data_IF_170387852578
#
_entry.id   IF_170387852578
#
_cell.length_a   1.000
_cell.length_b   1.000
_cell.length_c   1.000
_cell.angle_alpha   90.00
_cell.angle_beta   90.00
_cell.angle_gamma   90.00
#
_symmetry.space_group_name_H-M   'P 1'
#
loop_
_entity.id
_entity.type
_entity.pdbx_description
1 polymer ?
#
# COMPACT_ATOMS: atom_id res chain seq x y z
N UNK A 1 -14.51 1.83 -24.31
CA UNK A 1 -12.95 1.69 -24.22
C UNK A 1 -12.40 2.72 -22.73
N UNK A 2 -13.02 1.82 -21.59
CA UNK A 2 -12.29 2.71 -20.41
C UNK A 2 -10.73 2.79 -20.59
N UNK A 3 -10.24 3.90 -20.62
CA UNK A 3 -8.66 4.05 -20.78
C UNK A 3 -8.32 4.28 -19.50
N UNK A 4 -7.35 3.05 -18.70
CA UNK A 4 -6.95 3.29 -17.44
C UNK A 4 -5.75 4.01 -17.62
N UNK A 5 -5.68 5.27 -16.84
CA UNK A 5 -4.28 5.81 -16.28
C UNK A 5 -3.67 6.54 -15.11
N UNK A 6 -2.55 6.58 -15.23
CA UNK A 6 -1.74 7.21 -14.44
C UNK A 6 -2.50 7.93 -12.98
N UNK A 7 -4.02 8.62 -13.18
CA UNK A 7 -4.53 9.24 -12.17
C UNK A 7 -5.65 7.79 -11.26
N UNK A 8 -6.28 7.30 -12.24
CA UNK A 8 -6.49 5.87 -11.95
C UNK A 8 -5.78 5.09 -11.05
N UNK A 9 -4.60 5.00 -11.35
CA UNK A 9 -3.69 4.08 -10.94
C UNK A 9 -3.12 4.70 -9.25
N UNK A 10 -3.05 5.96 -9.60
CA UNK A 10 -2.71 7.06 -8.22
C UNK A 10 -4.38 6.77 -6.97
N UNK A 11 -5.22 6.54 -7.91
CA UNK A 11 -6.73 6.50 -7.34
C UNK A 11 -6.50 5.18 -6.64
N UNK A 12 -5.80 4.19 -7.00
CA UNK A 12 -5.55 3.01 -6.22
C UNK A 12 -4.80 2.91 -5.27
N UNK A 13 -3.88 3.52 -5.59
CA UNK A 13 -2.83 3.83 -4.06
C UNK A 13 -3.20 4.31 -3.29
N UNK A 14 -4.61 5.52 -3.31
CA UNK A 14 -5.06 6.25 -2.01
C UNK A 14 -5.82 4.99 -1.46
N UNK A 15 -6.23 3.65 -1.92
CA UNK A 15 -7.00 3.10 -1.53
C UNK A 15 -6.44 1.72 -0.80
N UNK A 16 -5.58 1.46 -1.57
CA UNK A 16 -4.39 0.43 -0.64
C UNK A 16 -3.92 1.14 0.44
N UNK A 17 -3.62 2.51 0.57
CA UNK A 17 -3.39 3.32 2.43
C UNK A 17 -4.12 3.05 3.20
N UNK A 18 -5.69 3.52 2.03
CA UNK A 18 -6.72 3.28 3.42
C UNK A 18 -7.16 2.21 3.91
N UNK A 19 -6.69 0.60 3.39
CA UNK A 19 -7.07 -0.43 3.77
C UNK A 19 -5.85 -0.70 4.59
N UNK A 20 -4.85 -0.45 3.94
CA UNK A 20 -2.99 -0.64 5.05
C UNK A 20 -3.55 0.32 6.68
N UNK A 21 -4.10 1.26 6.74
CA UNK A 21 -4.57 2.20 8.12
C UNK A 21 -5.56 1.89 8.83
N UNK A 22 -6.55 0.72 7.73
CA UNK A 22 -7.51 0.52 8.27
C UNK A 22 -7.08 -1.08 9.09
N UNK A 23 -6.10 -1.52 8.05
CA UNK A 23 -5.80 -3.13 8.84
C UNK A 23 -5.19 -2.73 10.16
N UNK A 24 -3.99 -2.21 9.83
CA UNK A 24 -2.98 -1.55 11.52
C UNK A 24 -3.94 -1.09 12.61
N UNK A 25 -4.67 -0.36 12.16
CA UNK A 25 -5.95 0.20 13.48
C UNK A 25 -6.44 -0.94 14.14
N UNK A 26 -7.07 -1.97 13.20
CA UNK A 26 -7.58 -3.24 14.20
C UNK A 26 -6.45 -4.17 14.55
N UNK A 27 -5.57 -4.35 13.69
CA UNK A 27 -4.32 -4.72 14.51
C UNK A 27 -4.19 -3.97 16.05
N UNK A 28 -3.74 -2.71 16.16
CA UNK A 28 -3.89 -2.03 17.30
C UNK A 28 -4.86 -2.50 18.26
N UNK A 29 -6.29 -2.78 17.73
CA UNK A 29 -7.16 -3.10 18.50
C UNK A 29 -7.45 -4.15 19.71
N UNK A 30 -6.86 -4.86 18.81
CA UNK A 30 -6.28 -6.76 19.10
C UNK A 30 -4.97 -7.07 19.73
N UNK A 31 -3.51 -5.85 19.58
CA UNK A 31 -2.87 -6.06 20.22
C UNK A 31 -2.95 -6.34 22.13
N UNK A 32 -2.11 -7.11 22.66
CA UNK A 32 -1.90 -7.89 23.96
C UNK A 32 -1.20 -6.80 24.70
N UNK A 33 -0.16 -6.17 24.24
CA UNK A 33 0.64 -5.64 24.85
C UNK A 33 0.90 -4.37 23.88
N UNK A 34 1.55 -3.10 25.31
CA UNK A 34 1.89 -1.66 24.54
C UNK A 34 2.75 -1.93 23.68
N UNK A 35 3.60 -2.87 23.57
CA UNK A 35 4.89 -2.58 22.47
C UNK A 35 3.94 -2.37 21.20
N UNK A 36 3.50 -3.34 21.24
CA UNK A 36 2.95 -3.84 19.71
C UNK A 36 1.53 -3.03 19.51
N UNK A 37 0.76 -2.58 20.57
CA UNK A 37 0.17 -1.64 20.17
C UNK A 37 0.87 -0.05 19.78
N UNK A 38 1.97 0.12 20.10
CA UNK A 38 2.14 1.43 19.36
C UNK A 38 3.09 1.39 18.04
N UNK A 39 3.62 -0.32 17.88
CA UNK A 39 4.10 -0.40 16.84
C UNK A 39 3.09 -0.42 15.48
N UNK A 40 1.71 -1.47 16.27
CA UNK A 40 1.28 -1.34 15.28
C UNK A 40 0.47 0.52 14.86
N UNK A 41 -0.01 1.21 15.99
CA UNK A 41 -0.21 2.88 15.57
C UNK A 41 0.71 3.29 14.68
N UNK A 42 1.90 3.35 14.81
CA UNK A 42 3.04 3.70 14.10
C UNK A 42 2.64 3.41 12.77
N UNK A 43 2.70 2.29 12.12
CA UNK A 43 2.66 1.92 10.96
C UNK A 43 0.76 2.57 10.78
N UNK A 44 0.09 2.41 10.99
CA UNK A 44 -1.40 3.19 10.84
C UNK A 44 -1.05 4.76 10.42
N UNK A 45 -0.34 5.13 11.54
CA UNK A 45 -0.12 6.78 10.87
C UNK A 45 0.64 7.42 10.11
N UNK A 46 1.75 6.16 9.88
CA UNK A 46 2.45 6.34 8.25
C UNK A 46 1.91 6.14 7.43
N UNK A 47 0.30 5.19 6.96
CA UNK A 47 -0.45 4.90 6.27
C UNK A 47 -1.62 6.33 5.82
N UNK A 48 -2.06 7.46 6.77
CA UNK A 48 -2.13 8.21 6.46
C UNK A 48 -1.62 9.05 6.04
N UNK A 49 -0.57 9.35 6.35
CA UNK A 49 0.72 10.09 5.64
C UNK A 49 1.13 9.98 4.33
N UNK A 50 0.81 8.77 3.94
CA UNK A 50 1.21 8.39 2.66
C UNK A 50 -0.27 8.50 1.73
N UNK A 51 -1.48 8.39 1.98
CA UNK A 51 -2.43 8.27 1.56
C UNK A 51 -3.08 9.85 1.24
N UNK A 52 -2.32 10.62 1.92
CA UNK A 52 -2.05 12.33 1.76
C UNK A 52 -1.15 12.69 0.49
N UNK A 53 0.01 12.09 0.41
CA UNK A 53 0.52 12.53 -0.90
C UNK A 53 0.42 11.74 -1.95
N UNK A 54 -0.37 9.99 -1.78
CA UNK A 54 -0.95 10.29 -3.00
C UNK A 54 -2.34 10.92 -3.46
N UNK A 55 -3.29 11.43 -2.52
CA UNK A 55 -4.17 11.93 -3.47
C UNK A 55 -3.56 13.51 -3.32
N UNK A 56 -2.93 14.03 -3.36
CA UNK A 56 -2.34 15.09 -3.88
C UNK A 56 -1.58 14.75 -5.48
N UNK A 57 -0.65 13.81 -5.43
CA UNK A 57 -0.29 13.50 -6.42
C UNK A 57 -1.68 13.31 -7.96
N UNK A 58 -2.42 12.18 -7.03
CA UNK A 58 -3.64 12.23 -8.11
C UNK A 58 -4.22 13.14 -8.76
N UNK A 59 -4.45 14.41 -8.22
CA UNK A 59 -4.83 15.70 -8.52
C UNK A 59 -4.19 16.09 -9.54
N UNK A 60 -2.87 16.23 -9.13
CA UNK A 60 -2.00 16.81 -10.47
C UNK A 60 -2.01 16.25 -11.78
N UNK A 61 -2.46 14.84 -11.90
CA UNK A 61 -2.14 13.94 -13.39
C UNK A 61 -3.92 14.01 -13.34
N UNK A 62 -4.85 14.59 -12.58
CA UNK A 62 -6.11 13.97 -12.84
C UNK A 62 -6.62 15.27 -14.37
N UNK A 63 -5.52 16.78 -14.58
CA UNK A 63 -5.78 17.25 -15.90
C UNK A 63 -5.12 17.18 -17.06
N UNK A 64 -4.02 15.71 -16.87
CA UNK A 64 -2.81 15.46 -17.98
C UNK A 64 -3.86 14.58 -18.82
N UNK A 65 -4.27 14.22 -19.66
CA UNK A 65 -3.94 13.67 -21.05
C UNK A 65 -3.59 12.34 -20.51
N UNK A 66 -3.41 11.00 -20.28
CA UNK A 66 -2.48 10.50 -20.31
C UNK A 66 -1.75 10.06 -21.35
N UNK A 67 -0.85 11.11 -21.67
CA UNK A 67 0.06 10.15 -22.86
C UNK A 67 0.29 8.86 -22.94
N UNK A 68 0.88 7.84 -22.11
CA UNK A 68 0.92 6.65 -22.02
C UNK A 68 -0.80 6.25 -21.64
N UNK A 69 -1.51 5.83 -22.41
CA UNK A 69 -2.68 5.25 -22.51
C UNK A 69 -2.64 3.46 -22.13
N UNK A 70 -2.61 2.75 -21.15
CA UNK A 70 -2.36 1.41 -20.99
C UNK A 70 -3.43 0.18 -21.96
N UNK A 71 -2.60 -0.40 -22.84
CA UNK A 71 -4.15 -1.67 -23.30
C UNK A 71 -4.67 -1.64 -22.18
N UNK A 72 -5.45 -2.02 -22.74
CA UNK A 72 -6.70 -2.69 -22.06
C UNK A 72 -6.58 -4.12 -20.91
N UNK A 73 -5.71 -4.83 -21.14
CA UNK A 73 -5.13 -6.25 -21.11
C UNK A 73 -4.16 -5.85 -19.76
N UNK A 74 -3.59 -4.80 -19.67
CA UNK A 74 -2.62 -4.02 -18.43
C UNK A 74 -3.36 -3.56 -17.23
N UNK A 75 -4.64 -2.53 -17.94
CA UNK A 75 -5.33 -2.46 -17.18
C UNK A 75 -5.89 -3.39 -16.21
N UNK A 76 -6.74 -4.44 -16.56
CA UNK A 76 -7.24 -5.50 -16.30
C UNK A 76 -6.11 -6.41 -15.09
N UNK A 77 -5.07 -6.26 -15.55
CA UNK A 77 -4.25 -7.08 -14.54
C UNK A 77 -3.68 -6.15 -13.16
N UNK A 78 -3.75 -4.91 -13.79
CA UNK A 78 -3.48 -3.91 -12.33
C UNK A 78 -4.66 -4.15 -11.36
N UNK A 79 -6.03 -3.58 -12.02
CA UNK A 79 -7.38 -4.16 -10.71
C UNK A 79 -7.31 -5.44 -10.58
N UNK A 80 -6.41 -6.80 -11.22
CA UNK A 80 -7.16 -7.89 -10.71
C UNK A 80 -5.85 -7.63 -9.33
N UNK A 81 -3.98 -7.16 -9.29
CA UNK A 81 -3.40 -7.20 -8.02
C UNK A 81 -4.02 -6.30 -7.07
N UNK A 82 -4.68 -5.14 -7.17
CA UNK A 82 -5.14 -4.08 -6.50
C UNK A 82 -6.27 -4.74 -5.41
N UNK A 83 -7.21 -5.82 -6.36
CA UNK A 83 -8.09 -6.29 -5.55
C UNK A 83 -7.89 -7.53 -4.99
N UNK A 84 -6.56 -8.06 -5.18
CA UNK A 84 -6.11 -9.12 -4.60
C UNK A 84 -5.25 -8.60 -3.30
N UNK A 85 -4.67 -7.61 -3.24
CA UNK A 85 -4.23 -6.75 -1.72
C UNK A 85 -5.20 -6.46 -0.83
N UNK A 86 -6.32 -6.10 -1.26
CA UNK A 86 -7.68 -6.21 -0.32
C UNK A 86 -8.27 -7.40 0.26
N UNK A 87 -7.73 -8.26 -0.22
CA UNK A 87 -8.78 -9.80 0.10
C UNK A 87 -8.48 -10.26 1.50
N UNK A 88 -8.47 -9.40 2.98
CA UNK A 88 -8.67 -10.07 4.13
C UNK A 88 -10.03 -9.95 4.64
N UNK A 89 -10.41 -10.60 5.76
CA UNK A 89 -11.28 -10.53 6.42
C UNK A 89 -10.58 -10.46 8.05
N UNK A 90 -11.75 -10.01 8.67
CA UNK A 90 -11.74 -9.74 10.21
C UNK A 90 -11.48 -11.39 10.74
N UNK A 91 -12.03 -12.02 10.31
CA UNK A 91 -11.89 -13.93 10.30
C UNK A 91 -10.56 -14.04 10.60
N UNK A 92 -9.23 -13.55 9.23
CA UNK A 92 -8.39 -13.63 9.05
C UNK A 92 -7.33 -12.83 10.10
N UNK A 93 -7.86 -12.03 10.98
CA UNK A 93 -7.42 -11.08 11.28
C UNK A 93 -6.92 -12.11 13.15
N UNK A 94 -7.81 -13.06 13.11
CA UNK A 94 -7.75 -13.66 14.57
C UNK A 94 -6.44 -14.55 14.96
N UNK A 95 -6.15 -14.79 14.18
CA UNK A 95 -4.44 -15.85 14.23
C UNK A 95 -3.63 -15.30 13.75
N UNK A 96 -2.61 -14.53 14.94
CA UNK A 96 -1.73 -13.90 14.81
C UNK A 96 -0.79 -14.01 13.66
N UNK A 97 -0.33 -15.44 13.24
CA UNK A 97 0.23 -15.82 11.98
C UNK A 97 -0.13 -15.63 10.91
N UNK A 98 -1.96 -15.59 10.89
CA UNK A 98 -2.59 -14.84 9.52
C UNK A 98 -2.29 -13.43 9.37
N UNK A 99 -2.44 -12.93 10.49
CA UNK A 99 -2.22 -11.09 10.49
C UNK A 99 -0.72 -10.58 10.12
N UNK A 100 0.58 -11.50 10.96
CA UNK A 100 1.97 -11.06 9.94
C UNK A 100 1.58 -11.52 8.74
N UNK A 101 1.25 -12.57 8.12
CA UNK A 101 1.32 -12.52 6.49
C UNK A 101 0.65 -12.06 5.97
N UNK A 102 -0.17 -11.39 6.20
CA UNK A 102 -1.45 -10.69 5.59
C UNK A 102 -0.72 -9.07 5.81
N UNK A 103 0.10 -8.51 6.83
CA UNK A 103 0.76 -7.28 7.31
C UNK A 103 1.99 -7.23 5.83
N UNK A 104 2.44 -8.15 6.29
CA UNK A 104 3.97 -8.47 4.98
C UNK A 104 3.19 -8.49 4.05
N UNK A 105 1.89 -9.26 3.48
CA UNK A 105 1.70 -8.76 1.93
C UNK A 105 1.01 -7.48 1.28
N UNK A 106 0.55 -6.67 2.64
CA UNK A 106 0.49 -5.47 2.08
C UNK A 106 1.36 -4.88 1.79
N UNK A 107 2.21 -4.97 2.42
CA UNK A 107 3.72 -4.03 2.33
C UNK A 107 4.45 -4.23 0.76
N UNK A 108 4.48 -5.81 0.43
CA UNK A 108 5.09 -6.16 -0.93
C UNK A 108 4.30 -5.76 -1.85
N UNK A 109 3.33 -5.94 -1.97
CA UNK A 109 1.87 -5.31 -2.58
C UNK A 109 1.67 -3.80 -2.94
N UNK A 110 2.05 -3.73 -2.06
CA UNK A 110 2.12 -1.64 -2.25
C UNK A 110 3.54 -1.55 -3.13
N UNK A 111 4.65 -1.74 -2.76
CA UNK A 111 5.79 -2.31 -3.39
C UNK A 111 5.86 -2.45 -4.83
N UNK A 112 5.36 -3.52 -5.00
CA UNK A 112 4.72 -4.05 -6.46
C UNK A 112 3.92 -2.64 -7.23
N UNK A 113 2.61 -2.25 -6.84
CA UNK A 113 2.14 -1.58 -7.49
C UNK A 113 2.89 -0.05 -7.52
N UNK A 114 3.20 0.73 -6.70
CA UNK A 114 4.58 1.15 -7.08
C UNK A 114 5.67 1.57 -8.35
N UNK A 115 6.06 -0.14 -8.01
CA UNK A 115 6.98 -0.29 -8.96
C UNK A 115 5.82 -0.06 -10.52
N UNK A 116 5.33 -0.97 -10.65
CA UNK A 116 4.32 -0.71 -12.18
C UNK A 116 3.44 0.74 -11.90
N UNK A 117 3.23 1.31 -11.29
CA UNK A 117 3.24 2.80 -11.49
C UNK A 117 4.43 3.58 -12.29
N UNK A 118 5.45 3.54 -11.26
CA UNK A 118 6.94 4.18 -12.09
C UNK A 118 6.79 3.59 -13.40
N UNK A 119 6.74 2.61 -13.96
CA UNK A 119 7.33 2.16 -15.39
C UNK A 119 6.48 3.46 -16.97
N UNK A 120 5.00 3.74 -16.12
CA UNK A 120 4.22 4.23 -17.03
C UNK A 120 3.87 5.57 -16.86
N UNK A 121 4.33 6.21 -15.54
CA UNK A 121 4.66 7.68 -15.80
C UNK A 121 5.85 8.25 -16.35
N UNK A 122 5.88 9.22 -17.44
CA UNK A 122 7.28 9.49 -17.46
C UNK A 122 7.77 10.91 -16.61
N UNK A 123 8.49 10.28 -15.69
CA UNK A 123 8.15 11.63 -14.41
C UNK A 123 9.97 12.01 -14.26
N UNK A 124 9.80 13.72 -14.26
CA UNK A 124 10.95 14.48 -13.39
C UNK A 124 10.90 13.54 -11.91
N UNK A 125 9.87 13.23 -11.12
CA UNK A 125 9.70 12.64 -10.40
C UNK A 125 10.05 11.66 -9.76
N UNK A 126 10.99 10.57 -9.89
CA UNK A 126 11.71 9.89 -9.79
C UNK A 126 12.45 9.75 -8.13
N UNK A 127 12.29 10.35 -8.03
CA UNK A 127 12.89 10.57 -5.97
C UNK A 127 11.63 10.39 -4.94
N UNK A 128 10.31 10.61 -5.27
CA UNK A 128 9.09 10.93 -5.10
C UNK A 128 8.47 9.09 -4.74
N UNK A 129 8.85 8.43 -5.63
CA UNK A 129 8.64 6.96 -6.02
C UNK A 129 9.89 6.45 -5.30
N UNK A 130 11.07 6.11 -5.37
CA UNK A 130 12.32 6.26 -4.52
C UNK A 130 12.01 6.16 -3.15
N UNK A 131 11.33 7.63 -2.57
CA UNK A 131 11.29 7.89 -1.38
C UNK A 131 10.18 7.09 -0.53
N UNK A 132 9.26 7.18 -1.51
CA UNK A 132 7.86 6.17 -1.58
C UNK A 132 8.32 4.35 -0.65
N UNK A 133 9.23 4.04 -1.84
CA UNK A 133 9.26 2.56 -1.49
C UNK A 133 10.25 2.80 -0.69
N UNK A 134 11.01 3.56 -0.37
CA UNK A 134 11.70 3.15 0.89
C UNK A 134 10.95 3.01 2.33
N UNK A 135 10.17 3.87 2.46
CA UNK A 135 8.95 4.22 3.41
C UNK A 135 8.73 2.32 3.98
N UNK A 136 8.34 2.09 2.74
CA UNK A 136 7.32 1.03 2.48
C UNK A 136 8.26 -0.57 3.14
N UNK A 137 9.47 -0.18 2.06
CA UNK A 137 11.07 -1.31 2.40
C UNK A 137 11.15 -0.74 4.24
N UNK A 138 10.79 -0.15 4.83
CA UNK A 138 11.65 0.13 5.88
C UNK A 138 10.21 -1.02 6.78
N UNK A 139 8.62 -0.01 6.62
CA UNK A 139 7.46 -1.15 6.96
C UNK A 139 8.18 -2.48 6.89
N UNK A 140 8.12 -3.23 5.57
CA UNK A 140 8.57 -4.77 5.55
C UNK A 140 9.62 -4.99 6.72
N UNK A 141 10.78 -4.09 6.47
CA UNK A 141 12.30 -4.40 7.92
C UNK A 141 11.75 -4.48 9.07
N UNK A 142 10.66 -3.57 9.14
CA UNK A 142 9.87 -2.78 10.87
C UNK A 142 9.10 -4.26 11.50
N UNK A 143 8.10 -4.98 10.17
CA UNK A 143 7.76 -6.23 10.80
C UNK A 143 8.02 -7.82 11.03
N UNK A 144 8.86 -7.44 9.96
CA UNK A 144 10.09 -9.02 9.89
C UNK A 144 11.14 -8.73 10.98
N UNK A 145 11.69 -7.54 11.13
CA UNK A 145 12.08 -7.50 12.83
C UNK A 145 11.32 -8.25 13.92
N UNK A 146 10.38 -7.42 13.95
CA UNK A 146 9.95 -7.23 15.30
C UNK A 146 8.97 -8.91 15.14
N UNK A 147 8.79 -9.28 13.95
CA UNK A 147 8.09 -10.49 14.39
C UNK A 147 9.29 -11.74 14.93
N UNK A 148 10.54 -11.25 14.01
CA UNK A 148 11.77 -12.10 14.41
C UNK A 148 12.08 -12.29 15.89
N UNK A 149 12.33 -11.05 16.46
CA UNK A 149 12.42 -11.02 18.04
C UNK A 149 11.49 -11.65 19.48
N UNK A 150 9.88 -11.92 18.83
CA UNK A 150 9.15 -12.14 19.58
C UNK A 150 9.17 -13.74 19.43
N UNK A 151 9.85 -14.43 18.18
CA UNK A 151 9.76 -15.83 18.22
C UNK A 151 8.08 -16.68 17.93
N UNK A 152 7.69 -15.78 17.02
CA UNK A 152 6.03 -16.39 16.77
C UNK A 152 6.66 -18.77 16.55
#
# INVERSE_FOLDING_TARGET
MNTFGVSDLLAAMVRLEQTGYRFYTELVARAEDEEEKKFFAHLAEEELRHEKIYSELAEQYKSVEPENKLDEPYGEYLDVLINQSFAFTEEDLKDRASAWKIAVGLEKDTLLFIGEVELLIDTNDREIFETIKEEERGHLKALVAYRDARKF
#
